data_IF_535426861270
#
_entry.id   IF_535426861270
#
_cell.length_a   1.000
_cell.length_b   1.000
_cell.length_c   1.000
_cell.angle_alpha   90.00
_cell.angle_beta   90.00
_cell.angle_gamma   90.00
#
_symmetry.space_group_name_H-M   'P 1'
#
loop_
_entity.id
_entity.type
_entity.pdbx_description
1 polymer ?
#
# COMPACT_ATOMS: atom_id res chain seq x y z
N UNK A 1 -8.82 -7.87 15.19
CA UNK A 1 -8.95 -9.06 14.65
C UNK A 1 -8.85 -8.48 12.53
N UNK A 2 -9.43 -7.39 12.21
CA UNK A 2 -9.23 -7.22 11.17
C UNK A 2 -8.26 -6.64 10.63
N UNK A 3 -6.89 -6.31 10.64
CA UNK A 3 -6.25 -5.86 10.75
C UNK A 3 -5.31 -6.98 9.42
N UNK A 4 -5.54 -8.08 10.25
CA UNK A 4 -5.35 -9.58 9.55
C UNK A 4 -5.47 -9.31 8.56
N UNK A 5 -6.81 -9.18 7.46
CA UNK A 5 -6.97 -9.03 6.72
C UNK A 5 -6.73 -8.02 5.45
N UNK A 6 -6.93 -7.45 5.55
CA UNK A 6 -5.99 -5.99 5.06
C UNK A 6 -4.54 -6.80 4.38
N UNK A 7 -3.65 -7.30 5.87
CA UNK A 7 -2.49 -7.87 5.67
C UNK A 7 -2.62 -9.10 4.87
N UNK A 8 -3.56 -10.24 4.98
CA UNK A 8 -3.79 -11.56 4.35
C UNK A 8 -4.12 -11.23 2.66
N UNK A 9 -4.91 -9.99 2.02
CA UNK A 9 -5.17 -9.44 1.47
C UNK A 9 -4.14 -9.37 0.29
N UNK A 10 -3.17 -8.20 0.92
CA UNK A 10 -1.73 -7.54 0.72
C UNK A 10 -0.73 -8.86 0.54
N UNK A 11 -0.58 -10.26 1.19
CA UNK A 11 -0.12 -11.15 1.34
C UNK A 11 -0.72 -12.17 -0.06
N UNK A 12 -2.14 -12.08 -0.48
CA UNK A 12 -2.27 -13.05 -1.34
C UNK A 12 -1.77 -12.24 -2.55
N UNK A 13 -1.71 -11.56 -2.58
CA UNK A 13 -1.06 -10.72 -3.83
C UNK A 13 -0.05 -10.87 -4.32
N UNK A 14 0.97 -10.77 -3.22
CA UNK A 14 2.27 -11.28 -3.17
C UNK A 14 2.59 -12.71 -3.77
N UNK A 15 1.70 -13.13 -2.99
CA UNK A 15 2.15 -14.91 -3.43
C UNK A 15 1.62 -15.20 -4.74
N UNK A 16 0.46 -14.56 -5.05
CA UNK A 16 -0.33 -14.86 -6.63
C UNK A 16 0.98 -14.38 -7.47
N UNK A 17 1.74 -13.01 -7.38
CA UNK A 17 2.44 -11.99 -8.15
C UNK A 17 3.22 -13.06 -8.45
N UNK A 18 3.78 -13.50 -7.12
CA UNK A 18 5.55 -14.29 -7.02
C UNK A 18 5.16 -15.13 -7.83
N UNK A 19 4.18 -16.37 -7.33
CA UNK A 19 3.81 -17.71 -8.51
C UNK A 19 3.88 -16.67 -9.91
N UNK A 20 3.18 -15.93 -10.38
CA UNK A 20 3.16 -15.78 -11.75
C UNK A 20 4.49 -15.78 -12.26
N UNK A 21 5.37 -14.62 -11.86
CA UNK A 21 6.87 -14.52 -11.83
C UNK A 21 7.80 -16.28 -12.09
N UNK A 22 7.03 -16.80 -11.04
CA UNK A 22 7.65 -18.26 -10.97
C UNK A 22 7.49 -18.83 -12.24
N UNK A 23 6.07 -19.25 -12.31
CA UNK A 23 5.90 -20.07 -13.49
C UNK A 23 6.24 -19.00 -15.14
N UNK A 24 7.52 -17.82 -15.22
CA UNK A 24 7.47 -17.67 -16.02
C UNK A 24 6.52 -16.48 -16.86
N UNK A 25 5.52 -16.06 -16.53
CA UNK A 25 4.59 -15.02 -17.09
C UNK A 25 4.61 -13.63 -16.96
N UNK A 26 5.28 -13.64 -16.05
CA UNK A 26 5.81 -11.70 -15.97
C UNK A 26 7.26 -12.25 -14.95
N UNK A 27 7.59 -10.93 -15.16
CA UNK A 27 9.50 -11.05 -14.23
C UNK A 27 9.07 -10.34 -13.03
N UNK A 28 9.68 -11.17 -12.29
CA UNK A 28 10.06 -11.07 -11.20
C UNK A 28 10.62 -10.09 -10.34
N UNK A 29 11.09 -9.13 -11.08
CA UNK A 29 11.62 -7.45 -10.99
C UNK A 29 10.64 -6.61 -10.90
N UNK A 30 9.93 -7.06 -12.40
CA UNK A 30 8.62 -6.60 -12.55
C UNK A 30 7.63 -6.14 -11.15
N UNK A 31 7.01 -7.73 -10.95
CA UNK A 31 6.25 -7.91 -10.23
C UNK A 31 6.42 -7.44 -8.73
N UNK A 32 7.71 -7.61 -8.14
CA UNK A 32 8.26 -7.17 -6.82
C UNK A 32 7.87 -4.89 -7.07
N UNK A 33 8.41 -4.43 -8.09
CA UNK A 33 8.03 -3.44 -8.41
C UNK A 33 6.50 -2.99 -8.25
N UNK A 34 6.37 -3.67 -9.00
CA UNK A 34 4.37 -3.35 -9.28
C UNK A 34 3.62 -3.67 -8.09
N UNK A 35 3.61 -4.38 -6.93
CA UNK A 35 3.00 -4.72 -5.94
C UNK A 35 4.09 -3.69 -4.95
N UNK A 36 4.84 -3.43 -5.06
CA UNK A 36 5.91 -2.45 -3.91
C UNK A 36 4.73 -1.21 -4.00
N UNK A 37 4.53 -0.86 -5.31
CA UNK A 37 4.00 0.45 -5.39
C UNK A 37 2.83 0.34 -5.01
N UNK A 38 1.54 -0.84 -5.16
CA UNK A 38 0.69 -0.47 -4.37
C UNK A 38 0.58 -0.89 -2.77
N UNK A 39 1.92 -1.49 -2.40
CA UNK A 39 1.48 -2.13 -0.54
C UNK A 39 2.18 -0.88 0.12
N UNK A 40 3.50 0.18 -0.65
CA UNK A 40 3.43 1.45 0.19
C UNK A 40 2.38 2.26 0.54
N UNK A 41 1.99 2.83 -0.42
CA UNK A 41 0.48 3.61 -0.11
C UNK A 41 -0.02 3.16 1.07
N UNK A 42 -0.50 1.62 1.06
CA UNK A 42 -1.75 1.18 2.12
C UNK A 42 -1.11 1.12 3.47
N UNK A 43 0.36 1.18 3.13
CA UNK A 43 0.90 0.85 4.78
C UNK A 43 1.04 2.16 5.58
N UNK A 44 1.38 3.51 4.34
CA UNK A 44 1.64 4.79 5.01
C UNK A 44 -0.19 5.59 5.51
N UNK A 45 -0.89 4.88 4.44
CA UNK A 45 -2.22 5.08 4.88
C UNK A 45 -2.60 4.57 6.40
N UNK A 46 -2.55 3.36 6.42
CA UNK A 46 -3.10 2.50 7.73
C UNK A 46 -2.11 2.96 8.68
N UNK A 47 -0.96 3.44 8.54
CA UNK A 47 -0.04 3.97 9.72
C UNK A 47 -0.79 5.62 9.98
N UNK A 48 -0.84 6.32 8.58
CA UNK A 48 -1.22 7.67 9.62
C UNK A 48 -2.34 7.70 9.96
N UNK A 49 -3.64 6.80 9.49
CA UNK A 49 -4.98 6.68 10.20
C UNK A 49 -4.94 6.22 11.69
N UNK A 50 -4.34 5.28 12.15
CA UNK A 50 -3.99 4.40 13.39
C UNK A 50 -3.26 5.59 14.33
N UNK A 51 -2.24 6.24 13.84
CA UNK A 51 -2.23 7.45 14.59
C UNK A 51 -2.71 8.75 14.58
N UNK A 52 -3.77 8.82 13.66
CA UNK A 52 -4.58 10.09 14.32
C UNK A 52 -6.18 9.66 15.10
N UNK A 53 -6.33 8.17 14.84
CA UNK A 53 -6.75 7.53 15.97
C UNK A 53 -6.49 7.28 17.26
N UNK A 54 -5.54 7.41 17.69
CA UNK A 54 -4.61 7.34 18.82
C UNK A 54 -4.92 8.71 19.58
N UNK A 55 -4.69 9.66 18.68
CA UNK A 55 -5.28 11.46 19.32
C UNK A 55 -6.84 11.59 19.38
N UNK A 56 -7.09 10.90 18.85
CA UNK A 56 -8.97 10.85 19.06
C UNK A 56 -9.17 10.06 20.16
N UNK A 57 -8.47 8.98 20.50
CA UNK A 57 -8.81 8.00 21.67
C UNK A 57 -9.96 7.18 21.43
N UNK A 58 -10.03 7.07 20.08
CA UNK A 58 -10.79 6.25 19.19
C UNK A 58 -9.72 4.89 18.86
N UNK A 59 -10.70 3.67 19.10
CA UNK A 59 -10.51 2.25 18.51
C UNK A 59 -9.80 2.32 17.07
N UNK A 60 -8.68 1.47 16.94
CA UNK A 60 -8.38 1.14 15.35
C UNK A 60 -9.44 0.27 14.71
N UNK A 61 -9.69 0.64 13.96
CA UNK A 61 -11.37 0.00 12.99
C UNK A 61 -10.68 0.45 11.45
N UNK A 62 -11.62 0.04 10.83
CA UNK A 62 -11.53 0.30 9.31
C UNK A 62 -12.80 1.18 8.26
N UNK A 63 -13.36 1.36 9.27
CA UNK A 63 -14.65 2.90 8.65
C UNK A 63 -13.56 3.95 8.68
N UNK A 64 -12.97 4.53 7.90
CA UNK A 64 -12.74 6.23 7.49
C UNK A 64 -13.60 7.15 7.33
N UNK A 65 -13.71 7.83 8.94
CA UNK A 65 -14.43 8.93 8.95
C UNK A 65 -13.56 10.28 8.42
N UNK A 66 -14.66 11.39 7.97
CA UNK A 66 -13.72 12.34 7.69
C UNK A 66 -12.93 13.55 9.11
N UNK A 67 -13.55 13.11 10.07
CA UNK A 67 -12.82 13.40 11.42
C UNK A 67 -11.72 12.38 11.63
N UNK A 68 -11.53 11.16 10.84
CA UNK A 68 -9.58 11.01 11.16
C UNK A 68 -9.16 11.78 9.99
N UNK A 69 -9.36 12.04 8.64
CA UNK A 69 -8.66 12.91 7.76
C UNK A 69 -8.44 14.53 8.65
N UNK A 70 -9.45 15.02 9.11
CA UNK A 70 -9.03 16.20 9.71
C UNK A 70 -8.34 16.09 11.07
N UNK A 71 -7.94 14.97 11.61
CA UNK A 71 -6.68 14.82 12.85
C UNK A 71 -5.50 14.63 12.22
N UNK A 72 -4.85 14.37 10.59
CA UNK A 72 -3.78 13.70 10.37
C UNK A 72 -2.71 15.20 10.43
N UNK A 73 -1.43 14.72 11.00
CA UNK A 73 -0.71 15.12 11.31
C UNK A 73 0.12 15.82 10.08
N UNK A 74 0.64 17.13 9.96
CA UNK A 74 1.50 17.24 8.99
C UNK A 74 2.36 17.01 8.82
N UNK A 75 2.82 15.76 9.31
CA UNK A 75 4.09 14.91 9.37
C UNK A 75 3.68 13.21 8.80
N UNK A 76 2.31 13.27 8.99
CA UNK A 76 1.83 12.09 8.83
C UNK A 76 0.98 12.92 7.05
N UNK A 77 0.82 13.79 6.68
CA UNK A 77 0.44 13.98 5.39
C UNK A 77 1.75 13.80 4.51
N UNK A 78 3.02 14.48 5.08
CA UNK A 78 4.07 13.88 4.10
C UNK A 78 4.48 12.79 3.99
N UNK A 79 4.53 12.07 4.93
CA UNK A 79 4.86 10.49 4.68
C UNK A 79 3.79 9.63 3.50
N UNK A 80 2.43 10.17 4.09
CA UNK A 80 1.26 10.05 2.78
C UNK A 80 1.66 10.50 1.54
N UNK A 81 1.89 11.45 1.31
CA UNK A 81 1.96 12.10 0.11
C UNK A 81 3.39 11.42 -0.63
N UNK A 82 4.41 11.14 0.46
CA UNK A 82 5.49 10.81 -0.41
C UNK A 82 5.55 9.36 -0.84
N UNK A 83 5.13 8.62 0.06
CA UNK A 83 4.52 7.06 -0.37
C UNK A 83 3.37 6.99 -1.32
N UNK A 84 2.57 7.77 -1.64
CA UNK A 84 1.80 7.91 -2.59
C UNK A 84 2.94 8.40 -3.88
N UNK A 85 3.61 9.24 -4.19
CA UNK A 85 4.21 9.64 -4.90
C UNK A 85 5.22 8.55 -5.49
N UNK A 86 6.09 7.71 -4.75
CA UNK A 86 6.85 6.70 -4.69
C UNK A 86 5.47 5.47 -5.06
N UNK A 87 5.15 5.23 -4.44
CA UNK A 87 3.89 4.18 -4.80
C UNK A 87 3.12 4.33 -6.66
N UNK A 88 3.09 5.49 -6.64
CA UNK A 88 2.62 5.82 -8.26
C UNK A 88 3.78 5.66 -9.45
N UNK A 89 5.20 5.81 -8.39
CA UNK A 89 6.08 5.96 -9.72
C UNK A 89 6.49 4.45 -9.92
N UNK A 90 6.70 3.65 -8.81
CA UNK A 90 6.89 2.22 -8.99
C UNK A 90 5.91 1.50 -9.87
N UNK A 91 4.37 1.88 -9.59
CA UNK A 91 3.31 1.02 -10.25
C UNK A 91 4.10 1.40 -12.09
N UNK A 92 4.07 2.52 -12.17
CA UNK A 92 3.90 3.14 -13.94
C UNK A 92 5.40 2.25 -14.05
N UNK A 93 6.58 2.45 -13.43
CA UNK A 93 7.78 1.97 -13.80
C UNK A 93 7.76 0.47 -13.95
N UNK A 94 7.02 -0.39 -13.33
CA UNK A 94 6.93 -1.67 -13.66
C UNK A 94 5.91 -1.93 -15.09
N UNK A 95 5.40 -1.36 -15.52
CA UNK A 95 4.68 -1.55 -16.67
C UNK A 95 5.44 -0.99 -17.32
N UNK A 96 6.22 0.48 -17.88
CA UNK A 96 7.70 0.62 -18.72
C UNK A 96 8.82 0.17 -18.49
N UNK A 97 9.13 -0.40 -17.60
CA UNK A 97 10.62 -0.61 -17.47
C UNK A 97 10.16 -2.33 -17.47
N UNK A 98 9.80 -3.03 -17.04
CA UNK A 98 9.38 -4.46 -16.91
C UNK A 98 8.64 -5.14 -17.57
N UNK A 99 7.47 -3.82 -18.14
CA UNK A 99 6.27 -4.82 -19.33
C UNK A 99 5.56 -6.02 -18.60
N UNK A 100 5.34 -5.59 -17.47
CA UNK A 100 4.36 -6.21 -17.22
C UNK A 100 2.93 -5.70 -17.44
N UNK A 101 2.52 -6.58 -17.93
CA UNK A 101 1.34 -6.46 -19.25
C UNK A 101 1.24 -6.17 -20.38
N UNK A 102 2.54 -6.46 -21.33
CA UNK A 102 3.04 -7.52 -22.53
C UNK A 102 3.26 -8.72 -22.50
#
# INVERSE_FOLDING_TARGET
>A
MINAGRWALILMFWFIGVACALAGKVSLPGVVTLLSGVTLPVIASNWAFSRSRARQGKPDDYTESLADWTHLSGPDIAVLALAVLAGVGLFVSAFVVFGVGG
#
